data_IF_886528300457
#
_entry.id   IF_886528300457
#
_cell.length_a   1.000
_cell.length_b   1.000
_cell.length_c   1.000
_cell.angle_alpha   90.00
_cell.angle_beta   90.00
_cell.angle_gamma   90.00
#
_symmetry.space_group_name_H-M   'P 1'
#
loop_
_entity.id
_entity.type
_entity.pdbx_description
1 polymer ?
#
# COMPACT_ATOMS: atom_id res chain seq x y z
N UNK A 1 -50.30 26.58 -65.99
CA UNK A 1 -50.73 27.01 -65.04
C UNK A 1 -49.90 25.59 -63.84
N UNK A 2 -48.97 26.21 -63.06
CA UNK A 2 -48.66 26.14 -61.66
C UNK A 2 -48.98 24.80 -60.92
N UNK A 3 -47.99 23.95 -60.49
CA UNK A 3 -47.02 24.19 -59.48
C UNK A 3 -46.73 22.44 -59.22
N UNK A 4 -45.40 21.99 -59.43
CA UNK A 4 -44.31 21.50 -58.56
C UNK A 4 -44.90 21.10 -57.29
N UNK A 5 -44.45 19.08 -57.14
CA UNK A 5 -43.35 18.83 -55.83
C UNK A 5 -43.38 17.29 -56.31
N UNK A 6 -42.46 16.89 -55.62
CA UNK A 6 -40.94 17.22 -55.41
C UNK A 6 -40.28 15.40 -55.32
N UNK A 7 -39.16 15.74 -55.41
CA UNK A 7 -37.75 14.90 -55.56
C UNK A 7 -38.01 13.46 -55.80
N UNK A 8 -37.65 12.84 -56.69
CA UNK A 8 -36.61 11.67 -56.83
C UNK A 8 -35.09 11.35 -55.88
N UNK A 9 -35.08 10.34 -55.53
CA UNK A 9 -34.19 9.45 -56.72
C UNK A 9 -34.16 7.86 -55.87
N UNK A 10 -34.50 6.79 -56.64
CA UNK A 10 -34.46 5.29 -56.25
C UNK A 10 -32.74 5.36 -56.07
N UNK A 11 -32.32 3.93 -55.47
CA UNK A 11 -30.97 3.21 -55.67
C UNK A 11 -31.27 1.86 -54.53
N UNK A 12 -31.19 0.61 -55.20
CA UNK A 12 -31.01 -0.48 -54.23
C UNK A 12 -30.03 -0.66 -54.51
N UNK A 13 -29.47 -2.00 -53.21
CA UNK A 13 -28.05 -3.05 -53.68
C UNK A 13 -27.19 -2.52 -52.78
N UNK A 14 -26.80 -3.59 -51.74
CA UNK A 14 -25.63 -4.31 -51.74
C UNK A 14 -24.51 -3.90 -50.97
N UNK A 15 -23.76 -4.40 -49.71
CA UNK A 15 -23.04 -4.79 -49.29
C UNK A 15 -21.86 -3.72 -49.44
N UNK A 16 -21.18 -3.60 -47.62
CA UNK A 16 -20.69 -3.01 -47.23
C UNK A 16 -20.36 -2.46 -45.62
N UNK A 17 -19.07 -3.17 -45.34
CA UNK A 17 -18.54 -2.97 -43.81
C UNK A 17 -18.35 -1.74 -43.70
N UNK A 18 -18.55 -0.52 -42.65
CA UNK A 18 -18.30 1.15 -42.83
C UNK A 18 -18.55 1.50 -41.33
N UNK A 19 -17.09 1.40 -40.62
CA UNK A 19 -17.25 1.97 -39.62
C UNK A 19 -17.62 2.99 -39.26
N UNK A 20 -18.44 3.12 -37.93
CA UNK A 20 -18.89 4.36 -37.49
C UNK A 20 -19.42 3.77 -36.08
N UNK A 21 -18.29 3.52 -35.11
CA UNK A 21 -18.73 3.44 -33.55
C UNK A 21 -17.46 3.75 -32.96
N UNK A 22 -16.78 5.06 -33.13
CA UNK A 22 -15.67 5.24 -33.07
C UNK A 22 -15.81 6.05 -31.79
N UNK A 23 -16.77 6.50 -31.31
CA UNK A 23 -17.16 7.36 -30.28
C UNK A 23 -18.22 6.56 -28.72
N UNK A 24 -19.06 5.56 -29.67
CA UNK A 24 -19.39 4.71 -28.38
C UNK A 24 -18.36 3.81 -27.85
N UNK A 25 -17.50 3.63 -28.98
CA UNK A 25 -16.43 2.15 -28.92
C UNK A 25 -15.33 2.83 -28.08
N UNK A 26 -14.50 4.12 -28.52
CA UNK A 26 -13.99 4.69 -27.31
C UNK A 26 -14.44 4.93 -25.74
N UNK A 27 -15.63 5.14 -25.88
CA UNK A 27 -16.14 5.54 -24.34
C UNK A 27 -16.41 4.14 -23.89
N UNK A 28 -16.73 3.04 -24.27
CA UNK A 28 -16.69 1.44 -24.17
C UNK A 28 -15.65 1.44 -23.58
N UNK A 29 -14.46 1.40 -24.62
CA UNK A 29 -12.90 1.00 -24.31
C UNK A 29 -12.29 1.69 -23.12
N UNK A 30 -12.88 2.95 -23.13
CA UNK A 30 -12.26 3.95 -21.54
C UNK A 30 -12.87 3.33 -19.75
N UNK A 31 -14.35 2.51 -20.69
CA UNK A 31 -15.19 1.86 -19.47
C UNK A 31 -14.74 0.22 -19.54
N UNK A 32 -14.09 -0.39 -20.43
CA UNK A 32 -13.24 -1.39 -20.26
C UNK A 32 -11.96 -0.68 -18.71
N UNK A 33 -12.87 -1.54 -17.56
CA UNK A 33 -11.74 -1.08 -16.04
C UNK A 33 -10.38 -0.41 -16.57
N UNK A 34 -10.72 1.08 -16.86
CA UNK A 34 -9.50 1.36 -16.32
C UNK A 34 -8.86 1.15 -14.91
N UNK A 35 -8.16 0.10 -14.27
CA UNK A 35 -7.60 -0.90 -13.34
C UNK A 35 -7.27 0.66 -12.55
N UNK A 36 -8.03 1.46 -11.73
CA UNK A 36 -7.92 2.14 -10.72
C UNK A 36 -6.51 1.19 -10.13
N UNK A 37 -5.41 1.50 -10.18
CA UNK A 37 -4.09 0.70 -9.89
C UNK A 37 -4.33 -0.19 -9.19
N UNK A 38 -4.60 -1.56 -9.15
CA UNK A 38 -4.46 -2.57 -8.43
C UNK A 38 -2.83 -3.11 -8.40
N UNK A 39 -1.96 -2.17 -7.43
CA UNK A 39 -1.19 -2.37 -7.06
C UNK A 39 -1.70 -2.97 -5.47
N UNK A 40 -2.15 -4.10 -5.61
CA UNK A 40 -2.59 -4.92 -4.38
C UNK A 40 -2.35 -4.41 -3.16
N UNK A 41 -3.11 -4.25 -2.78
CA UNK A 41 -3.02 -3.54 -0.95
C UNK A 41 -2.81 -4.96 -0.55
N UNK A 42 -1.54 -5.39 0.26
CA UNK A 42 -1.59 -6.21 1.02
C UNK A 42 -1.65 -5.82 2.55
N UNK A 43 -2.02 -6.96 3.59
CA UNK A 43 -2.30 -6.90 4.98
C UNK A 43 -1.12 -7.43 5.82
N UNK A 44 -0.40 -7.03 6.93
CA UNK A 44 0.06 -7.16 7.63
C UNK A 44 -0.77 -7.01 9.81
N UNK A 45 0.51 -7.75 10.13
CA UNK A 45 0.06 -7.25 11.66
C UNK A 45 1.31 -6.98 12.27
N UNK A 46 0.89 -5.68 12.95
CA UNK A 46 2.52 -5.04 14.16
C UNK A 46 1.69 -5.37 15.54
N UNK A 47 3.05 -5.75 16.25
CA UNK A 47 2.56 -6.18 17.63
C UNK A 47 3.50 -5.69 18.48
N UNK A 48 3.56 -4.90 19.53
CA UNK A 48 4.27 -4.04 20.06
C UNK A 48 4.36 -4.59 21.46
N UNK A 49 5.30 -4.99 21.99
CA UNK A 49 5.43 -5.68 23.24
C UNK A 49 6.52 -4.78 23.89
N UNK A 50 5.87 -4.04 24.96
CA UNK A 50 7.12 -2.75 25.75
C UNK A 50 7.45 -3.45 27.15
N UNK A 51 8.02 -4.79 27.25
CA UNK A 51 8.56 -5.47 27.96
C UNK A 51 8.01 -5.03 29.21
N UNK A 52 7.02 -4.79 29.69
CA UNK A 52 6.18 -4.84 30.41
C UNK A 52 4.70 -5.22 31.09
N UNK A 53 4.72 -6.48 30.40
CA UNK A 53 3.49 -6.74 30.18
C UNK A 53 2.74 -6.41 29.42
N UNK A 54 2.83 -4.49 29.18
CA UNK A 54 1.72 -4.36 27.95
C UNK A 54 1.77 -5.20 26.73
N UNK A 55 0.85 -5.05 25.23
CA UNK A 55 1.18 -5.37 24.04
C UNK A 55 -0.21 -5.00 24.02
N UNK A 56 0.25 -4.15 22.23
CA UNK A 56 -0.69 -3.45 21.54
C UNK A 56 -0.50 -3.79 20.27
N UNK A 57 -1.75 -4.86 19.45
CA UNK A 57 -1.91 -5.05 18.19
C UNK A 57 -2.56 -4.58 17.61
N UNK A 58 -1.78 -4.18 16.17
CA UNK A 58 -2.53 -3.63 15.07
C UNK A 58 -2.39 -4.87 14.11
N UNK A 59 -3.67 -5.41 13.76
CA UNK A 59 -4.08 -6.57 12.74
C UNK A 59 -4.55 -6.21 11.31
N UNK A 60 -4.50 -7.06 10.07
CA UNK A 60 -4.74 -6.57 9.72
C UNK A 60 -4.64 -5.01 8.61
N UNK A 61 -3.46 -4.10 8.99
CA UNK A 61 -3.16 -2.82 8.72
C UNK A 61 -2.39 -2.80 7.23
N UNK A 62 -2.80 -2.40 6.65
CA UNK A 62 -2.53 -2.30 4.63
C UNK A 62 -1.29 -1.30 4.73
N UNK A 63 -0.44 -1.74 3.51
CA UNK A 63 0.39 -1.23 3.24
C UNK A 63 0.81 -1.61 1.34
N UNK A 64 1.56 -0.67 1.27
CA UNK A 64 1.60 -0.82 -0.15
C UNK A 64 2.78 -1.88 -0.82
N UNK A 65 2.56 -3.01 -2.01
CA UNK A 65 3.74 -4.07 -2.36
C UNK A 65 4.63 -3.09 -2.74
N UNK A 66 5.73 -3.26 -1.97
CA UNK A 66 7.16 -2.67 -1.73
C UNK A 66 7.45 -1.91 -0.58
N UNK A 67 6.60 -1.78 0.14
CA UNK A 67 6.87 -0.81 1.27
C UNK A 67 7.73 -1.51 2.13
N UNK A 68 8.60 -0.81 2.60
CA UNK A 68 9.55 -1.45 4.03
C UNK A 68 9.21 -1.14 4.99
N UNK A 69 9.49 -2.49 6.02
CA UNK A 69 8.94 -2.04 7.60
C UNK A 69 9.43 -1.29 8.25
N UNK A 70 10.23 -0.11 8.11
CA UNK A 70 10.27 0.82 8.93
C UNK A 70 9.31 1.81 8.63
N UNK A 71 9.14 2.29 7.43
CA UNK A 71 7.98 3.20 6.93
C UNK A 71 6.79 3.10 7.04
N UNK A 72 6.41 1.51 7.05
CA UNK A 72 5.24 1.35 7.53
C UNK A 72 4.82 1.36 8.81
N UNK A 73 5.64 1.04 9.70
CA UNK A 73 5.72 1.12 11.07
C UNK A 73 5.50 2.50 11.43
N UNK A 74 6.10 3.38 11.17
CA UNK A 74 6.17 4.90 11.36
C UNK A 74 4.64 5.69 10.53
N UNK A 75 4.35 4.97 9.73
CA UNK A 75 3.20 5.84 9.14
C UNK A 75 2.00 4.79 9.91
N UNK A 76 1.86 4.01 10.35
CA UNK A 76 1.11 3.35 11.10
C UNK A 76 0.77 3.97 12.38
N UNK A 77 2.10 4.33 13.20
CA UNK A 77 2.05 4.95 14.11
C UNK A 77 1.37 6.30 14.14
N UNK A 78 2.21 7.01 13.29
CA UNK A 78 2.09 8.51 12.81
C UNK A 78 -0.19 8.45 12.95
N UNK A 79 -0.65 7.59 12.00
CA UNK A 79 -1.90 7.90 11.82
C UNK A 79 -2.84 6.97 12.91
N UNK A 80 -1.61 7.02 13.99
CA UNK A 80 -2.67 6.69 15.14
C UNK A 80 -1.77 7.41 16.74
N UNK A 81 -1.76 8.67 16.14
CA UNK A 81 -0.86 9.51 16.89
C UNK A 81 0.27 8.76 18.48
N UNK A 82 0.66 8.00 17.99
CA UNK A 82 1.89 7.39 18.69
C UNK A 82 3.19 7.45 18.53
N UNK A 83 3.80 8.30 19.21
CA UNK A 83 5.23 8.64 19.29
C UNK A 83 6.11 7.71 18.78
N UNK A 84 6.81 7.85 17.60
CA UNK A 84 8.12 7.21 16.88
C UNK A 84 9.41 7.95 16.67
N UNK A 85 10.43 7.68 17.47
CA UNK A 85 11.56 8.36 17.55
C UNK A 85 12.92 7.43 16.68
N UNK A 86 13.78 7.81 16.01
CA UNK A 86 14.49 6.80 15.45
C UNK A 86 15.98 7.79 15.35
N UNK A 87 16.75 7.26 14.83
CA UNK A 87 18.20 8.02 14.29
C UNK A 87 18.75 7.23 13.60
N UNK A 88 19.17 7.83 12.31
CA UNK A 88 19.25 8.04 10.84
C UNK A 88 20.74 7.36 11.07
N UNK A 89 21.47 6.61 10.96
CA UNK A 89 23.51 6.23 10.39
C UNK A 89 23.42 6.11 9.11
N UNK A 90 24.15 6.72 8.80
CA UNK A 90 24.65 6.86 7.39
C UNK A 90 25.34 5.12 6.66
N UNK A 91 25.27 4.49 5.74
CA UNK A 91 25.62 2.78 5.71
C UNK A 91 24.88 1.92 6.89
N UNK A 92 24.35 2.05 7.99
CA UNK A 92 23.75 0.98 8.55
C UNK A 92 22.04 1.20 8.72
N UNK A 93 21.56 2.34 8.15
CA UNK A 93 19.75 2.29 8.12
C UNK A 93 19.35 3.12 9.20
N UNK A 94 18.12 2.74 9.65
CA UNK A 94 17.50 3.87 10.46
C UNK A 94 17.49 2.73 11.69
N UNK A 95 17.44 3.02 13.04
CA UNK A 95 17.76 2.57 14.53
C UNK A 95 16.34 3.43 15.06
N UNK A 96 15.68 2.38 15.42
CA UNK A 96 14.17 3.04 15.77
C UNK A 96 14.59 3.36 17.65
N UNK A 97 14.46 4.12 18.12
CA UNK A 97 15.08 4.67 19.61
C UNK A 97 13.65 5.11 20.60
N UNK A 98 12.67 5.14 19.78
CA UNK A 98 11.08 5.24 20.90
C UNK A 98 10.05 4.48 20.24
N UNK A 99 9.35 4.07 20.94
CA UNK A 99 7.77 3.89 20.62
C UNK A 99 6.77 3.92 21.52
N UNK A 100 6.06 5.10 21.34
CA UNK A 100 5.13 5.55 22.65
C UNK A 100 6.04 6.34 23.48
N UNK A 101 5.99 5.84 25.08
CA UNK A 101 6.54 6.09 26.12
C UNK A 101 8.30 4.96 26.31
N UNK A 102 8.64 4.10 25.58
CA UNK A 102 9.84 3.42 26.29
C UNK A 102 10.97 3.85 25.08
N UNK A 103 11.65 4.33 25.25
CA UNK A 103 12.91 4.88 24.99
C UNK A 103 14.35 3.80 25.21
N UNK A 104 14.72 3.48 24.07
CA UNK A 104 15.87 2.57 23.92
C UNK A 104 16.94 3.32 24.57
N UNK A 105 17.37 3.20 26.00
CA UNK A 105 18.65 3.41 26.33
C UNK A 105 19.49 2.04 27.02
N UNK A 106 20.97 2.20 27.35
CA UNK A 106 21.72 1.17 27.66
C UNK A 106 21.35 0.46 28.61
N UNK A 107 20.66 1.61 29.92
CA UNK A 107 20.25 1.25 30.99
C UNK A 107 18.86 0.40 31.08
N UNK A 108 17.92 0.43 30.30
CA UNK A 108 16.30 0.46 30.15
C UNK A 108 16.03 -0.98 29.14
N UNK A 109 16.56 -1.04 27.45
CA UNK A 109 16.46 -1.43 27.14
C UNK A 109 16.72 -0.92 25.85
N UNK A 110 16.23 -1.87 24.47
CA UNK A 110 16.41 -1.57 23.20
C UNK A 110 15.31 -2.13 22.24
N UNK A 111 14.62 -1.59 21.68
CA UNK A 111 13.24 -1.88 20.53
C UNK A 111 14.47 -2.85 19.57
N UNK A 112 13.78 -3.89 19.27
CA UNK A 112 14.38 -5.23 18.45
C UNK A 112 13.23 -5.62 17.79
N UNK A 113 12.82 -6.35 16.77
CA UNK A 113 12.24 -7.22 15.80
C UNK A 113 12.24 -8.61 14.97
N UNK A 114 11.00 -9.02 15.46
CA UNK A 114 11.04 -10.47 14.77
C UNK A 114 9.91 -10.30 13.43
N UNK A 115 10.33 -11.18 12.89
CA UNK A 115 9.12 -11.25 11.50
C UNK A 115 8.58 -12.76 11.32
N UNK A 116 7.56 -12.88 11.82
CA UNK A 116 6.67 -14.64 12.13
C UNK A 116 7.43 -15.89 12.56
N UNK A 117 7.81 -14.60 14.16
CA UNK A 117 8.73 -15.63 14.89
C UNK A 117 9.90 -15.40 14.92
N UNK A 118 10.65 -15.31 13.95
CA UNK A 118 12.01 -15.33 13.61
C UNK A 118 12.73 -13.98 13.98
N UNK A 119 14.13 -13.87 14.60
CA UNK A 119 14.43 -12.62 14.71
C UNK A 119 15.19 -12.12 13.62
N UNK A 120 14.91 -11.15 13.52
CA UNK A 120 15.50 -10.00 12.17
C UNK A 120 16.97 -10.31 11.68
N UNK A 121 16.65 -10.77 10.34
CA UNK A 121 18.37 -10.55 10.01
C UNK A 121 18.99 -9.47 8.99
N UNK A 122 18.18 -8.11 8.90
CA UNK A 122 18.49 -7.12 8.29
C UNK A 122 17.71 -6.20 9.50
N UNK A 123 17.72 -4.80 8.55
CA UNK A 123 17.35 -3.63 9.32
C UNK A 123 16.11 -3.42 8.82
N UNK A 124 15.35 -2.56 9.67
CA UNK A 124 13.72 -2.41 9.10
C UNK A 124 13.51 -1.69 7.92
N UNK A 125 14.45 -1.02 7.54
CA UNK A 125 14.71 0.09 6.43
C UNK A 125 14.53 -0.85 5.09
N UNK A 126 15.23 -2.20 5.36
CA UNK A 126 15.56 -3.22 3.95
C UNK A 126 14.44 -4.51 4.26
N UNK A 127 14.02 -4.53 5.03
CA UNK A 127 13.19 -5.63 4.93
C UNK A 127 11.50 -5.07 4.35
N UNK A 128 11.46 -5.93 3.32
CA UNK A 128 10.35 -5.24 2.52
C UNK A 128 9.28 -6.60 2.59
N UNK A 129 7.84 -5.77 2.88
CA UNK A 129 6.96 -6.64 3.65
C UNK A 129 6.17 -7.18 3.04
N UNK A 130 5.54 -8.50 3.50
CA UNK A 130 4.87 -9.77 2.45
C UNK A 130 3.64 -9.83 3.01
N UNK A 131 2.60 -9.92 2.06
CA UNK A 131 1.26 -10.73 2.43
C UNK A 131 1.28 -11.30 3.90
N UNK A 132 0.64 -10.93 4.44
CA UNK A 132 0.36 -11.73 6.25
C UNK A 132 1.35 -11.84 7.07
N UNK A 133 2.54 -11.02 6.67
CA UNK A 133 3.82 -11.10 8.21
C UNK A 133 2.82 -10.67 9.11
N UNK A 134 3.76 -11.03 10.38
CA UNK A 134 3.50 -10.85 11.46
C UNK A 134 4.52 -10.35 12.16
N UNK A 135 4.93 -8.84 12.55
CA UNK A 135 5.91 -7.99 12.88
C UNK A 135 5.71 -8.10 14.26
N UNK A 136 6.94 -8.50 15.25
CA UNK A 136 6.38 -8.19 16.77
C UNK A 136 7.83 -7.01 16.80
N UNK A 137 7.46 -5.93 17.09
CA UNK A 137 8.50 -4.75 18.01
C UNK A 137 8.74 -5.43 19.48
N UNK A 138 9.75 -5.70 19.90
CA UNK A 138 9.69 -5.74 21.09
C UNK A 138 10.93 -5.17 22.28
N UNK A 139 10.41 -4.27 23.24
CA UNK A 139 11.53 -3.86 24.10
C UNK A 139 11.84 -5.01 24.79
N UNK A 140 13.16 -4.99 25.06
CA UNK A 140 13.97 -5.35 25.97
C UNK A 140 15.26 -5.20 25.73
N UNK A 141 15.68 -5.48 27.33
CA UNK A 141 17.46 -5.42 27.62
C UNK A 141 18.14 -7.01 26.73
N UNK A 142 19.37 -6.50 26.11
CA UNK A 142 20.13 -7.43 25.65
C UNK A 142 21.01 -7.73 26.96
#
# INVERSE_FOLDING_TARGET
MVLLNSKKLKTSLGIGAGVLLLIGGTYLYYRVDSPLENFGSATATLIFDFGDGRREIFANEKFKQGENLFDFTKNELARKNITFEYQEYPSLGSMVTKIGDKKSSEKDGYWQYWINGEYASVGASDYLLKPGDKIEWKFSKM
#
